data_IF_877615752651
#
_entry.id   IF_877615752651
#
_cell.length_a   1.000
_cell.length_b   1.000
_cell.length_c   1.000
_cell.angle_alpha   90.00
_cell.angle_beta   90.00
_cell.angle_gamma   90.00
#
_symmetry.space_group_name_H-M   'P 1'
#
loop_
_entity.id
_entity.type
_entity.pdbx_description
1 polymer ?
#
# COMPACT_ATOMS: atom_id res chain seq x y z
N UNK A 1 13.35 9.62 9.37
CA UNK A 1 12.45 8.33 8.59
C UNK A 1 11.19 8.84 7.86
N UNK A 2 11.22 9.12 6.59
CA UNK A 2 10.34 9.59 5.77
C UNK A 2 9.89 8.27 5.39
N UNK A 3 8.27 8.47 5.58
CA UNK A 3 7.55 6.98 5.11
C UNK A 3 6.29 7.50 4.17
N UNK A 4 6.13 6.91 3.46
CA UNK A 4 4.51 7.04 2.44
C UNK A 4 3.97 5.90 2.47
N UNK A 5 2.22 6.48 3.54
CA UNK A 5 1.61 5.28 3.55
C UNK A 5 0.47 5.90 2.72
N UNK A 6 0.30 4.37 1.35
CA UNK A 6 -0.71 5.18 0.62
C UNK A 6 -1.53 3.50 0.20
N UNK A 7 -2.93 4.03 -0.51
CA UNK A 7 -3.78 2.82 -1.24
C UNK A 7 -3.96 3.13 -2.56
N UNK A 8 -4.56 1.90 -3.01
CA UNK A 8 -5.49 2.54 -4.41
C UNK A 8 -6.77 2.29 -4.19
N UNK A 9 -7.77 3.13 -5.35
CA UNK A 9 -8.49 2.43 -5.65
C UNK A 9 -8.67 2.03 -7.62
N UNK A 10 -9.71 1.16 -7.63
CA UNK A 10 -9.72 0.39 -8.84
C UNK A 10 -10.78 -0.13 -9.18
N UNK A 11 -11.25 0.22 -10.49
CA UNK A 11 -12.87 -0.14 -11.16
C UNK A 11 -13.52 0.37 -10.37
N UNK A 12 -14.79 -0.18 -9.18
CA UNK A 12 -15.49 0.40 -8.71
C UNK A 12 -16.04 0.12 -7.29
N UNK A 13 -14.29 -0.12 -6.53
CA UNK A 13 -14.23 -0.03 -5.33
C UNK A 13 -14.11 1.16 -4.67
N UNK A 14 -13.87 2.43 -5.69
CA UNK A 14 -13.71 3.89 -5.05
C UNK A 14 -14.70 3.96 -4.49
N UNK A 15 -16.13 3.60 -4.72
CA UNK A 15 -17.27 4.22 -3.99
C UNK A 15 -17.11 3.68 -3.07
N UNK A 16 -16.14 2.58 -2.53
CA UNK A 16 -16.47 2.21 -0.93
C UNK A 16 -15.52 3.06 -0.13
N UNK A 17 -14.33 2.79 -0.85
CA UNK A 17 -13.29 3.52 -0.48
C UNK A 17 -13.13 5.07 -0.07
N UNK A 18 -13.92 5.78 -1.04
CA UNK A 18 -14.06 7.09 -1.03
C UNK A 18 -14.84 7.51 -0.25
N UNK A 19 -15.76 7.43 -0.91
CA UNK A 19 -17.50 7.94 -0.29
C UNK A 19 -17.85 7.22 1.18
N UNK A 20 -17.69 5.78 1.67
CA UNK A 20 -17.85 5.72 2.68
C UNK A 20 -16.68 5.73 3.60
N UNK A 21 -15.52 6.41 3.50
CA UNK A 21 -14.83 6.17 4.23
C UNK A 21 -13.82 5.92 5.12
N UNK A 22 -13.72 4.43 4.37
CA UNK A 22 -12.79 3.51 4.62
C UNK A 22 -11.59 3.83 4.41
N UNK A 23 -11.10 4.63 3.64
CA UNK A 23 -9.75 5.30 3.47
C UNK A 23 -8.95 6.16 4.90
N UNK A 24 -10.40 6.57 5.64
CA UNK A 24 -9.54 7.60 6.46
C UNK A 24 -9.10 6.65 8.02
N UNK A 25 -9.73 5.43 7.58
CA UNK A 25 -9.13 4.30 9.18
C UNK A 25 -7.34 4.18 8.18
N UNK A 26 -7.37 4.03 7.50
CA UNK A 26 -5.84 3.74 7.13
C UNK A 26 -5.26 5.04 6.65
N UNK A 27 -5.46 5.94 6.72
CA UNK A 27 -4.62 7.20 6.39
C UNK A 27 -4.65 7.89 7.65
N UNK A 28 -5.37 7.97 8.20
CA UNK A 28 -5.45 8.88 9.75
C UNK A 28 -5.09 8.02 11.24
N UNK A 29 -5.51 6.83 10.98
CA UNK A 29 -4.99 5.80 11.94
C UNK A 29 -3.92 4.89 11.57
N UNK A 30 -3.49 4.24 11.10
CA UNK A 30 -2.39 3.62 10.37
C UNK A 30 -1.31 4.26 10.29
N UNK A 31 -1.38 5.49 8.91
CA UNK A 31 -0.64 6.42 8.59
C UNK A 31 -0.25 7.84 8.88
N UNK A 32 -0.88 8.09 10.51
CA UNK A 32 -1.13 8.95 11.22
C UNK A 32 0.04 9.88 11.43
N UNK A 33 1.32 9.29 11.43
CA UNK A 33 2.46 9.76 11.18
C UNK A 33 3.30 9.83 10.04
N UNK A 34 2.62 9.03 8.90
CA UNK A 34 3.52 9.40 7.90
C UNK A 34 4.12 10.68 7.06
N UNK A 35 4.95 10.31 6.53
CA UNK A 35 5.19 12.04 5.83
C UNK A 35 4.69 11.99 4.93
N UNK A 36 3.77 11.41 3.68
CA UNK A 36 3.12 11.23 2.61
C UNK A 36 2.17 10.40 3.04
N UNK A 37 0.42 10.36 2.92
CA UNK A 37 -0.20 9.98 2.41
C UNK A 37 -0.74 9.84 0.85
N UNK A 38 -0.76 8.86 0.52
CA UNK A 38 -0.88 9.33 -1.05
C UNK A 38 -2.19 8.25 -1.76
N UNK A 39 -3.51 8.76 -2.48
CA UNK A 39 -3.95 7.97 -3.30
C UNK A 39 -3.64 7.36 -4.92
N UNK A 40 -3.46 6.02 -4.62
CA UNK A 40 -3.31 5.57 -6.60
C UNK A 40 -4.69 5.52 -6.90
N UNK A 41 -4.87 6.30 -8.18
CA UNK A 41 -6.25 6.14 -9.48
C UNK A 41 -6.08 4.78 -10.22
N UNK A 42 -6.22 3.38 -10.12
CA UNK A 42 -6.00 2.43 -11.36
C UNK A 42 -7.01 2.18 -11.40
N UNK A 43 -6.76 2.25 -12.80
CA UNK A 43 -8.41 1.39 -13.85
C UNK A 43 -9.59 1.55 -13.39
N UNK A 44 -9.72 2.98 -13.26
CA UNK A 44 -11.64 3.38 -13.16
C UNK A 44 -12.21 3.70 -14.22
N UNK A 45 -13.95 3.85 -14.11
CA UNK A 45 -14.50 3.99 -15.49
C UNK A 45 -15.10 5.36 -15.54
N UNK A 46 -14.42 6.42 -14.09
CA UNK A 46 -14.92 7.48 -14.36
C UNK A 46 -13.82 8.43 -13.18
N UNK A 47 -12.56 8.58 -14.06
CA UNK A 47 -11.56 9.27 -13.17
C UNK A 47 -11.43 10.95 -12.80
N UNK A 48 -12.26 11.46 -13.81
CA UNK A 48 -12.93 12.97 -13.35
C UNK A 48 -13.87 12.56 -11.93
N UNK A 49 -14.84 11.81 -11.70
CA UNK A 49 -15.63 11.54 -10.35
C UNK A 49 -14.74 11.15 -9.74
N UNK A 50 -14.01 10.27 -9.65
CA UNK A 50 -12.72 9.76 -8.62
C UNK A 50 -12.35 11.01 -8.41
N UNK A 51 -11.10 12.03 -9.25
CA UNK A 51 -10.71 12.94 -8.51
C UNK A 51 -11.17 13.85 -7.99
N UNK A 52 -12.25 14.05 -7.93
CA UNK A 52 -13.00 14.92 -6.92
C UNK A 52 -13.10 14.76 -5.72
N UNK A 53 -13.34 13.04 -5.63
CA UNK A 53 -13.41 12.82 -4.18
C UNK A 53 -11.79 12.63 -3.52
N UNK A 54 -10.64 12.70 -4.33
CA UNK A 54 -10.01 12.53 -3.57
C UNK A 54 -9.71 14.03 -3.78
N UNK A 55 -9.63 15.07 -4.12
CA UNK A 55 -9.79 16.59 -3.82
C UNK A 55 -10.22 17.27 -2.41
N UNK A 56 -11.25 16.63 -2.62
CA UNK A 56 -12.08 16.71 -1.33
C UNK A 56 -11.34 16.18 -0.22
N UNK A 57 -11.06 14.84 -0.35
CA UNK A 57 -9.82 14.43 0.79
C UNK A 57 -8.71 14.84 1.30
N UNK A 58 -8.12 15.42 0.35
CA UNK A 58 -7.04 16.87 0.43
C UNK A 58 -7.03 17.88 1.06
N UNK A 59 -8.06 18.51 0.33
CA UNK A 59 -8.88 19.57 1.14
C UNK A 59 -9.34 18.85 2.66
N UNK A 60 -9.68 18.00 3.08
CA UNK A 60 -10.31 17.56 4.44
C UNK A 60 -9.16 17.44 5.27
N UNK A 61 -7.78 17.32 4.67
CA UNK A 61 -6.40 16.93 5.09
C UNK A 61 -5.89 15.40 5.66
N UNK A 62 -6.98 14.47 4.95
CA UNK A 62 -6.71 12.48 4.80
C UNK A 62 -5.70 12.71 4.02
N UNK A 63 -6.07 12.92 2.66
CA UNK A 63 -4.77 12.79 1.55
C UNK A 63 -3.69 13.85 1.63
N UNK A 64 -2.34 13.55 1.26
CA UNK A 64 -1.68 14.86 0.47
C UNK A 64 -1.29 14.79 -1.16
N UNK A 65 -1.73 13.74 -1.49
CA UNK A 65 -2.24 13.73 -2.95
C UNK A 65 -2.53 12.73 -3.81
N UNK A 66 -2.65 12.71 -4.97
CA UNK A 66 -3.21 11.49 -5.68
C UNK A 66 -2.25 11.66 -7.31
N UNK A 67 -2.28 10.17 -7.48
CA UNK A 67 -1.70 9.61 -8.55
C UNK A 67 -2.84 9.07 -9.25
N UNK A 68 -2.98 9.17 -11.02
CA UNK A 68 -3.23 8.43 -11.94
C UNK A 68 -2.55 7.35 -12.29
N UNK A 69 -2.65 6.46 -12.28
CA UNK A 69 -1.38 5.23 -12.69
C UNK A 69 -1.12 5.10 -13.73
N UNK A 70 -2.16 5.57 -14.84
CA UNK A 70 -1.78 5.16 -16.26
C UNK A 70 -1.47 6.20 -16.54
N UNK A 71 -1.05 7.16 -16.18
CA UNK A 71 -0.18 8.74 -16.78
C UNK A 71 1.09 8.11 -16.19
N UNK A 72 1.47 7.37 -15.55
CA UNK A 72 3.17 6.78 -15.15
C UNK A 72 3.22 5.31 -15.53
N UNK A 73 2.15 4.68 -16.26
CA UNK A 73 2.58 3.15 -16.00
C UNK A 73 3.63 2.75 -16.77
N UNK A 74 3.76 3.51 -17.93
CA UNK A 74 4.57 3.15 -19.23
C UNK A 74 5.83 3.77 -18.69
N UNK A 75 6.21 5.11 -17.87
CA UNK A 75 7.62 5.33 -17.12
C UNK A 75 8.42 3.97 -15.96
N UNK A 76 7.25 3.27 -15.70
CA UNK A 76 7.22 2.69 -14.47
C UNK A 76 7.76 1.10 -15.08
N UNK A 77 6.80 0.32 -16.17
CA UNK A 77 7.30 -0.80 -16.95
C UNK A 77 8.49 -0.48 -17.18
N UNK A 78 8.95 0.61 -17.77
CA UNK A 78 10.63 0.74 -18.60
C UNK A 78 11.09 0.88 -17.25
N UNK A 79 11.40 1.34 -16.32
CA UNK A 79 11.97 1.73 -14.99
C UNK A 79 12.44 0.18 -14.76
N UNK A 80 11.29 -0.61 -14.61
CA UNK A 80 11.77 -2.28 -13.95
C UNK A 80 12.14 -3.16 -14.81
N UNK A 81 12.15 -2.80 -16.10
CA UNK A 81 12.31 -3.52 -17.72
C UNK A 81 11.54 -4.14 -17.84
N UNK A 82 10.49 -4.46 -17.33
CA UNK A 82 8.89 -5.34 -17.50
C UNK A 82 7.83 -4.81 -18.81
N UNK A 83 7.43 -5.06 -19.39
CA UNK A 83 6.43 -5.45 -20.69
C UNK A 83 5.59 -5.69 -19.69
N UNK A 84 3.86 -5.40 -20.61
CA UNK A 84 2.63 -5.13 -19.78
C UNK A 84 2.46 -6.74 -20.36
N UNK A 85 2.99 -7.07 -21.73
CA UNK A 85 3.20 -8.97 -21.81
C UNK A 85 3.74 -9.66 -20.53
N UNK A 86 4.68 -9.35 -20.02
CA UNK A 86 5.21 -10.27 -18.94
C UNK A 86 4.41 -10.44 -17.80
N UNK A 87 3.46 -9.31 -17.69
CA UNK A 87 2.63 -8.75 -16.52
C UNK A 87 1.04 -10.17 -16.86
N UNK A 88 0.81 -10.47 -18.40
CA UNK A 88 -0.18 -10.73 -18.52
C UNK A 88 -1.33 -10.16 -17.84
N UNK A 89 -2.39 -11.06 -17.63
CA UNK A 89 -3.57 -10.74 -16.96
C UNK A 89 -2.96 -9.75 -15.30
N UNK A 90 -2.29 -9.98 -15.01
CA UNK A 90 -1.86 -9.28 -13.60
C UNK A 90 -1.42 -7.81 -13.83
N UNK A 91 -1.19 -7.72 -15.03
CA UNK A 91 -1.10 -6.10 -15.38
C UNK A 91 -2.15 -5.47 -14.64
N UNK A 92 -2.95 -5.18 -14.32
CA UNK A 92 -3.79 -4.42 -14.14
C UNK A 92 -4.04 -4.32 -12.31
N UNK A 93 -3.74 -5.44 -12.05
CA UNK A 93 -3.29 -6.13 -10.16
C UNK A 93 -2.34 -5.49 -9.74
N UNK A 94 -0.61 -5.44 -10.52
CA UNK A 94 0.74 -4.77 -10.45
C UNK A 94 0.69 -3.84 -10.54
N UNK A 95 0.13 -3.16 -11.95
CA UNK A 95 0.75 -1.81 -12.14
C UNK A 95 0.88 -0.93 -11.58
N UNK A 96 -0.53 -0.49 -10.46
CA UNK A 96 -0.64 0.45 -9.03
C UNK A 96 0.65 -0.07 -8.39
N UNK A 97 1.09 -0.63 -7.70
CA UNK A 97 2.33 -1.37 -6.62
C UNK A 97 3.61 -0.60 -7.52
N UNK A 98 4.02 -1.43 -9.07
CA UNK A 98 4.92 -0.90 -9.91
C UNK A 98 5.02 0.78 -10.19
N UNK A 99 4.20 1.64 -9.83
CA UNK A 99 3.68 3.10 -10.30
C UNK A 99 4.10 3.53 -8.74
N UNK A 100 3.47 2.86 -7.74
CA UNK A 100 3.92 3.21 -6.40
C UNK A 100 5.46 3.45 -5.95
N UNK A 101 5.78 2.15 -6.74
CA UNK A 101 7.45 2.06 -6.10
C UNK A 101 8.47 2.93 -6.57
N UNK A 102 8.42 3.21 -8.16
CA UNK A 102 8.52 4.02 -9.24
C UNK A 102 8.75 5.26 -8.45
N UNK A 103 7.38 6.19 -8.24
CA UNK A 103 6.82 7.30 -7.35
C UNK A 103 7.37 7.81 -5.90
N UNK A 104 8.27 6.55 -5.39
CA UNK A 104 8.37 6.40 -3.91
C UNK A 104 9.68 7.75 -3.88
N UNK A 105 9.56 8.41 -3.07
CA UNK A 105 10.54 9.81 -2.67
C UNK A 105 10.77 9.50 -1.10
N UNK A 106 10.03 8.80 -0.07
CA UNK A 106 10.48 8.46 0.82
C UNK A 106 11.32 6.97 0.86
N UNK A 107 12.18 7.12 2.23
CA UNK A 107 12.71 5.93 2.26
C UNK A 107 12.29 4.51 2.66
N UNK A 108 10.64 4.69 3.64
CA UNK A 108 9.99 3.73 3.53
C UNK A 108 8.44 3.73 2.64
N UNK A 109 7.87 2.77 2.29
CA UNK A 109 6.70 2.89 1.35
C UNK A 109 4.94 1.68 2.31
N UNK A 110 4.43 2.11 2.69
CA UNK A 110 3.41 1.01 3.35
C UNK A 110 2.42 1.21 2.46
N UNK A 111 1.99 0.10 1.74
CA UNK A 111 1.30 -0.17 0.67
C UNK A 111 -0.08 -0.84 1.40
N UNK A 112 -1.39 -0.04 1.67
CA UNK A 112 -2.56 -1.30 1.72
C UNK A 112 -3.45 -1.40 0.72
N UNK A 113 -3.87 -2.50 -0.09
CA UNK A 113 -5.22 -2.50 -0.34
C UNK A 113 -6.41 -1.88 -0.60
N UNK A 114 -7.35 -1.73 -1.52
CA UNK A 114 -8.46 -0.68 -1.20
C UNK A 114 -9.17 -1.70 -0.48
N UNK A 115 -9.19 -2.33 -0.03
CA UNK A 115 -9.97 -3.92 0.91
C UNK A 115 -8.87 -4.16 2.23
N UNK A 116 -8.40 -3.34 2.43
CA UNK A 116 -7.34 -3.68 3.97
C UNK A 116 -8.13 -2.85 5.03
N UNK A 117 -8.48 -3.48 6.00
CA UNK A 117 -9.31 -3.43 7.17
C UNK A 117 -8.05 -3.09 8.54
N UNK A 118 -7.74 -2.12 8.96
CA UNK A 118 -7.17 -2.26 10.19
C UNK A 118 -7.92 -2.73 11.57
N UNK A 119 -7.66 -3.64 11.94
CA UNK A 119 -7.90 -4.46 13.20
C UNK A 119 -7.73 -3.28 14.34
N UNK A 120 -9.29 -2.81 14.83
CA UNK A 120 -9.19 -2.01 16.58
C UNK A 120 -7.84 -2.27 17.59
N UNK A 121 -7.50 -3.79 17.67
CA UNK A 121 -6.79 -4.29 18.19
C UNK A 121 -4.92 -4.66 17.74
N UNK A 122 -4.70 -3.54 16.77
CA UNK A 122 -3.37 -3.46 16.16
C UNK A 122 -2.52 -2.30 17.05
N UNK A 123 -1.55 -2.87 17.02
CA UNK A 123 -0.57 -1.60 17.54
C UNK A 123 -0.57 -0.31 17.32
N UNK A 124 -0.54 0.60 17.63
CA UNK A 124 -0.74 1.90 17.01
C UNK A 124 1.03 2.15 16.35
N UNK A 125 2.06 1.52 17.09
CA UNK A 125 3.07 2.01 16.25
C UNK A 125 3.85 0.79 15.76
N UNK A 126 3.14 -0.33 15.11
CA UNK A 126 3.67 -1.58 14.39
C UNK A 126 4.57 -0.93 13.04
N UNK A 127 3.93 0.64 12.27
CA UNK A 127 4.95 1.07 11.14
C UNK A 127 6.33 1.46 11.55
N UNK A 128 6.17 1.29 12.53
CA UNK A 128 7.60 1.88 13.45
C UNK A 128 8.43 0.99 13.29
N UNK A 129 8.15 -0.35 14.34
CA UNK A 129 8.45 -1.69 14.59
C UNK A 129 9.02 -2.59 13.38
N UNK A 130 8.34 -2.16 12.23
CA UNK A 130 8.45 -2.67 10.85
C UNK A 130 9.88 -2.44 9.88
N UNK A 131 9.43 -0.51 10.22
CA UNK A 131 10.79 0.24 9.63
C UNK A 131 12.23 -0.13 10.24
N UNK A 132 11.36 -0.07 11.67
CA UNK A 132 13.17 -0.27 12.68
C UNK A 132 13.57 -2.63 12.43
N UNK A 133 12.58 -2.86 12.00
CA UNK A 133 13.22 -4.33 11.09
C UNK A 133 13.96 -3.74 10.15
N UNK A 134 13.05 -3.50 9.18
CA UNK A 134 14.27 -2.86 7.70
C UNK A 134 15.14 -2.15 7.73
N UNK A 135 15.69 -1.42 8.86
CA UNK A 135 16.86 -0.64 9.24
C UNK A 135 18.21 -1.89 9.52
N UNK A 136 17.65 -2.67 10.60
CA UNK A 136 18.30 -3.98 11.26
C UNK A 136 18.58 -4.51 10.54
N UNK A 137 18.06 -4.92 9.57
CA UNK A 137 17.73 -6.57 8.78
C UNK A 137 18.65 -6.42 6.92
N UNK A 138 19.77 -6.15 6.63
CA UNK A 138 19.85 -5.89 5.13
C UNK A 138 19.13 -6.93 4.38
N UNK A 139 18.95 -8.21 4.95
CA UNK A 139 18.21 -9.25 4.91
C UNK A 139 16.90 -9.38 4.32
N UNK A 140 16.36 -8.23 4.95
CA UNK A 140 14.66 -7.97 4.95
C UNK A 140 14.47 -7.01 4.23
N UNK A 141 13.19 -7.34 3.03
CA UNK A 141 13.47 -6.33 2.14
C UNK A 141 11.70 -6.30 2.02
N UNK A 142 10.69 -6.30 2.96
CA UNK A 142 9.24 -6.53 3.13
C UNK A 142 8.82 -6.63 4.29
N UNK A 143 8.45 -6.31 5.35
CA UNK A 143 7.31 -6.24 6.05
C UNK A 143 5.66 -6.59 6.25
N UNK A 144 5.34 -7.68 6.39
CA UNK A 144 3.15 -7.62 6.39
C UNK A 144 2.93 -8.07 7.24
N UNK A 145 1.68 -7.79 7.71
CA UNK A 145 1.04 -8.25 8.80
C UNK A 145 0.46 -9.64 8.62
N UNK A 146 0.46 -10.17 9.54
CA UNK A 146 -0.23 -11.70 9.29
C UNK A 146 -1.61 -11.34 8.74
N UNK A 147 -2.19 -12.11 7.82
CA UNK A 147 -3.80 -11.92 7.20
C UNK A 147 -4.56 -12.47 8.11
N UNK A 148 -5.55 -12.32 8.41
CA UNK A 148 -6.37 -12.40 9.56
C UNK A 148 -6.50 -13.27 10.82
N UNK A 149 -5.28 -12.46 11.35
CA UNK A 149 -4.47 -12.89 13.02
C UNK A 149 -4.55 -14.36 12.83
N UNK A 150 -4.39 -15.39 11.46
CA UNK A 150 -3.91 -16.30 11.31
C UNK A 150 -2.79 -16.91 12.02
N UNK A 151 -1.98 -16.37 12.90
CA UNK A 151 -0.45 -16.63 13.14
C UNK A 151 -0.51 -17.78 13.49
N UNK A 152 -0.71 -19.07 13.34
CA UNK A 152 -0.83 -20.66 13.08
C UNK A 152 -0.21 -20.97 11.67
N UNK A 153 -0.80 -20.35 10.90
CA UNK A 153 -0.84 -20.32 9.67
C UNK A 153 0.36 -19.58 9.07
N UNK A 154 1.03 -18.86 9.55
CA UNK A 154 2.11 -17.90 8.99
C UNK A 154 3.21 -18.78 9.65
N UNK A 155 3.30 -19.28 11.50
CA UNK A 155 4.37 -20.17 11.43
C UNK A 155 4.49 -21.27 10.85
N UNK A 156 3.41 -22.39 10.44
CA UNK A 156 3.49 -23.21 9.54
C UNK A 156 4.72 -22.95 8.26
N UNK A 157 4.64 -21.90 7.77
CA UNK A 157 4.67 -21.76 6.72
C UNK A 157 6.03 -21.03 6.89
N UNK A 158 6.82 -20.25 8.22
CA UNK A 158 7.98 -19.59 8.27
C UNK A 158 9.22 -20.83 8.74
N UNK A 159 9.97 -19.92 7.44
CA UNK A 159 11.28 -20.69 7.74
C UNK A 159 12.25 -20.49 8.95
N UNK A 160 12.00 -19.23 9.66
CA UNK A 160 12.27 -19.36 11.14
C UNK A 160 11.55 -18.29 12.13
N UNK A 161 11.46 -18.16 13.19
CA UNK A 161 10.97 -17.19 14.29
C UNK A 161 11.62 -16.56 14.57
N UNK A 162 11.61 -15.36 15.26
CA UNK A 162 12.60 -14.22 15.83
C UNK A 162 11.36 -13.08 16.60
N UNK A 163 11.19 -12.95 17.64
CA UNK A 163 10.81 -12.52 19.11
C UNK A 163 9.48 -12.25 18.48
N UNK A 164 8.58 -10.78 17.72
CA UNK A 164 7.49 -10.95 16.95
C UNK A 164 7.25 -11.13 15.76
N UNK A 165 8.53 -11.90 14.99
CA UNK A 165 8.45 -11.44 13.51
C UNK A 165 8.53 -13.20 12.80
N UNK A 166 7.98 -13.59 11.65
CA UNK A 166 8.27 -14.96 11.30
C UNK A 166 8.66 -14.79 9.74
N UNK A 167 9.48 -15.13 9.93
CA UNK A 167 10.43 -14.82 8.34
C UNK A 167 10.09 -15.86 7.45
N UNK A 168 9.93 -15.65 6.01
CA UNK A 168 9.83 -16.88 4.58
C UNK A 168 10.07 -16.09 3.14
N UNK A 169 10.12 -16.62 1.76
CA UNK A 169 10.34 -15.80 0.72
C UNK A 169 8.81 -15.39 0.36
N UNK A 170 7.95 -15.08 1.13
CA UNK A 170 6.27 -14.48 1.01
C UNK A 170 5.59 -15.26 1.87
N UNK A 171 4.71 -14.02 2.14
CA UNK A 171 3.42 -13.57 3.42
C UNK A 171 2.22 -13.05 2.27
N UNK A 172 1.52 -13.52 1.69
CA UNK A 172 0.37 -12.67 1.17
C UNK A 172 -0.78 -12.68 1.56
#
# INVERSE_FOLDING_TARGET
>A
MALTVETKVWEKDWRFILKQGSIKKVMLGLGRSATKRLLLINNVDRPTEVARYADQLIHDGILDDYVFVDDYASAALNFFKISKEDLGKGYYYSIAELVSIYLCETDYLAHFSGDTIAQDSMPSDWLNTAVELLQEREDVSVVNLAWDSKFSEVDKDAIFLEESFAYGYGFS
#
